data_IF_464250644285
#
_entry.id   IF_464250644285
#
_cell.length_a   1.000
_cell.length_b   1.000
_cell.length_c   1.000
_cell.angle_alpha   90.00
_cell.angle_beta   90.00
_cell.angle_gamma   90.00
#
_symmetry.space_group_name_H-M   'P 1'
#
loop_
_entity.id
_entity.type
_entity.pdbx_description
1 polymer ?
#
# COMPACT_ATOMS: atom_id res chain seq x y z
N UNK A 1 -0.40 10.49 -80.95
CA UNK A 1 -0.32 11.08 -79.40
C UNK A 1 -1.65 11.03 -78.77
N UNK A 2 -1.18 9.60 -77.85
CA UNK A 2 -2.42 9.14 -77.18
C UNK A 2 -3.04 10.48 -75.93
N UNK A 3 -3.30 11.24 -75.55
CA UNK A 3 -3.95 11.88 -74.66
C UNK A 3 -5.30 11.81 -74.11
N UNK A 4 -5.28 10.53 -73.37
CA UNK A 4 -6.30 9.71 -72.82
C UNK A 4 -6.62 8.66 -71.96
N UNK A 5 -5.17 9.07 -71.51
CA UNK A 5 -4.80 7.58 -69.90
C UNK A 5 -5.55 8.84 -68.58
N UNK A 6 -5.14 9.69 -68.64
CA UNK A 6 -5.24 10.32 -67.08
C UNK A 6 -7.22 10.84 -66.52
N UNK A 7 -7.67 11.09 -67.46
CA UNK A 7 -8.95 11.14 -66.91
C UNK A 7 -9.99 9.80 -66.38
N UNK A 8 -9.77 8.46 -66.79
CA UNK A 8 -9.88 7.68 -66.12
C UNK A 8 -9.72 7.16 -64.67
N UNK A 9 -8.17 7.52 -64.97
CA UNK A 9 -7.05 7.25 -63.47
C UNK A 9 -7.75 7.91 -62.08
N UNK A 10 -8.47 9.30 -62.52
CA UNK A 10 -8.32 10.33 -61.54
C UNK A 10 -9.97 9.72 -61.30
N UNK A 11 -10.85 9.38 -61.86
CA UNK A 11 -12.07 9.04 -61.87
C UNK A 11 -12.37 7.49 -60.98
N UNK A 12 -11.33 6.98 -61.21
CA UNK A 12 -11.26 5.32 -60.60
C UNK A 12 -10.77 5.68 -59.15
N UNK A 13 -9.30 6.60 -59.19
CA UNK A 13 -8.83 6.72 -57.43
C UNK A 13 -9.83 7.77 -56.94
N UNK A 14 -10.74 8.73 -57.73
CA UNK A 14 -11.94 9.11 -56.74
C UNK A 14 -12.71 8.67 -56.37
N UNK A 15 -13.29 7.61 -57.14
CA UNK A 15 -14.20 7.03 -56.67
C UNK A 15 -13.94 5.54 -55.25
N UNK A 16 -12.87 5.24 -55.59
CA UNK A 16 -11.89 4.44 -54.64
C UNK A 16 -11.57 5.44 -53.32
N UNK A 17 -11.26 6.66 -53.15
CA UNK A 17 -11.67 7.47 -52.26
C UNK A 17 -11.94 7.82 -51.48
N UNK A 18 -13.82 7.98 -52.20
CA UNK A 18 -15.10 8.25 -52.09
C UNK A 18 -15.73 6.78 -51.19
N UNK A 19 -15.32 5.71 -51.66
CA UNK A 19 -15.50 4.13 -50.40
C UNK A 19 -14.78 4.10 -49.42
N UNK A 20 -12.92 4.73 -49.91
CA UNK A 20 -12.00 4.09 -48.41
C UNK A 20 -12.34 5.15 -47.43
N UNK A 21 -12.38 6.30 -47.40
CA UNK A 21 -12.80 7.56 -46.33
C UNK A 21 -13.93 7.08 -45.68
N UNK A 22 -15.07 6.84 -45.63
CA UNK A 22 -16.27 6.38 -45.01
C UNK A 22 -15.88 4.97 -44.08
N UNK A 23 -15.19 4.10 -44.83
CA UNK A 23 -14.97 2.97 -44.60
C UNK A 23 -13.40 3.36 -42.84
N UNK A 24 -12.55 3.60 -43.63
CA UNK A 24 -11.81 4.39 -42.73
C UNK A 24 -12.32 5.05 -41.52
N UNK A 25 -13.02 6.13 -41.79
CA UNK A 25 -13.60 6.79 -40.27
C UNK A 25 -14.55 6.26 -39.96
N UNK A 26 -15.11 5.71 -40.30
CA UNK A 26 -16.32 4.50 -39.46
C UNK A 26 -15.66 3.59 -38.33
N UNK A 27 -14.92 3.04 -39.23
CA UNK A 27 -13.77 1.83 -38.09
C UNK A 27 -12.84 2.61 -37.29
N UNK A 28 -13.12 3.81 -37.56
CA UNK A 28 -12.31 4.75 -36.51
C UNK A 28 -12.57 5.33 -34.98
N UNK A 29 -14.00 5.77 -35.80
CA UNK A 29 -15.58 5.87 -34.98
C UNK A 29 -15.83 5.09 -34.10
N UNK A 30 -16.04 3.85 -34.41
CA UNK A 30 -16.72 2.35 -33.70
C UNK A 30 -15.65 2.12 -32.66
N UNK A 31 -14.16 3.05 -33.40
CA UNK A 31 -13.29 1.90 -32.11
C UNK A 31 -13.01 3.01 -31.18
N UNK A 32 -13.41 4.14 -31.57
CA UNK A 32 -13.21 5.05 -30.08
C UNK A 32 -14.81 4.99 -29.23
N UNK A 33 -16.05 4.77 -29.92
CA UNK A 33 -17.01 4.44 -29.36
C UNK A 33 -16.76 3.35 -28.76
N UNK A 34 -16.32 2.30 -28.78
CA UNK A 34 -16.26 0.75 -28.02
C UNK A 34 -14.86 1.02 -27.15
N UNK A 35 -14.34 1.89 -27.48
CA UNK A 35 -13.10 2.23 -26.20
C UNK A 35 -13.76 2.83 -25.36
N UNK A 36 -14.43 4.21 -25.76
CA UNK A 36 -14.77 4.83 -24.56
C UNK A 36 -16.21 4.15 -23.60
N UNK A 37 -16.93 3.53 -24.23
CA UNK A 37 -17.56 2.47 -23.61
C UNK A 37 -17.36 1.59 -22.97
N UNK A 38 -15.45 1.04 -23.05
CA UNK A 38 -15.10 0.04 -22.37
C UNK A 38 -14.35 0.60 -21.31
N UNK A 39 -13.57 2.00 -21.37
CA UNK A 39 -13.58 2.92 -20.16
C UNK A 39 -14.38 3.37 -19.49
N UNK A 40 -15.72 3.72 -19.84
CA UNK A 40 -16.51 3.72 -19.49
C UNK A 40 -17.01 2.86 -18.28
N UNK A 41 -16.96 1.73 -18.67
CA UNK A 41 -17.43 0.05 -18.29
C UNK A 41 -16.75 -0.28 -17.34
N UNK A 42 -14.82 -0.35 -17.27
CA UNK A 42 -14.51 -0.05 -16.37
C UNK A 42 -14.41 0.77 -15.40
N UNK A 43 -14.51 2.12 -15.33
CA UNK A 43 -14.88 2.79 -14.58
C UNK A 43 -16.40 3.18 -13.36
N UNK A 44 -17.29 2.50 -14.26
CA UNK A 44 -18.24 2.23 -14.08
C UNK A 44 -19.00 0.17 -13.43
N UNK A 45 -17.55 -0.15 -12.76
CA UNK A 45 -17.60 -1.26 -11.78
C UNK A 45 -18.08 -0.41 -10.66
N UNK A 46 -19.37 -0.87 -10.25
CA UNK A 46 -20.07 -0.41 -9.35
C UNK A 46 -19.29 -1.36 -7.85
N UNK A 47 -17.92 0.06 -7.17
CA UNK A 47 -16.85 -0.51 -6.30
C UNK A 47 -18.38 -0.86 -5.56
N UNK A 48 -18.65 -2.32 -4.91
CA UNK A 48 -19.02 -2.35 -4.43
C UNK A 48 -19.10 -1.90 -2.76
N UNK A 49 -19.51 -0.79 -2.72
CA UNK A 49 -19.34 0.09 -1.40
C UNK A 49 -19.33 -1.30 -0.50
N UNK A 50 -18.08 -0.94 0.15
CA UNK A 50 -17.70 -1.97 1.89
C UNK A 50 -19.02 -1.20 1.95
N UNK A 51 -19.97 -2.35 2.88
CA UNK A 51 -21.24 -1.11 3.45
C UNK A 51 -20.40 -0.75 4.39
N UNK A 52 -20.46 0.43 5.00
CA UNK A 52 -20.21 1.48 5.62
C UNK A 52 -20.89 1.27 7.44
N UNK A 53 -20.67 -0.02 7.56
CA UNK A 53 -21.37 -0.29 8.76
C UNK A 53 -20.92 1.12 9.80
N UNK A 54 -21.50 1.41 10.67
CA UNK A 54 -20.88 2.09 12.02
C UNK A 54 -20.58 1.30 12.68
N UNK A 55 -19.55 1.73 13.68
CA UNK A 55 -18.51 0.81 14.69
C UNK A 55 -19.75 0.48 15.90
N UNK A 56 -19.25 -0.45 15.82
CA UNK A 56 -19.54 -1.01 17.48
C UNK A 56 -19.08 -1.14 18.44
N UNK A 57 -19.83 -0.90 19.70
CA UNK A 57 -19.28 -0.86 20.97
C UNK A 57 -17.28 -1.81 21.18
N UNK A 58 -17.45 -3.14 20.55
CA UNK A 58 -16.43 -4.05 20.46
C UNK A 58 -15.48 -4.02 19.39
N UNK A 59 -15.86 -3.31 17.92
CA UNK A 59 -15.03 -3.31 16.91
C UNK A 59 -13.57 -2.15 17.53
N UNK A 60 -12.78 -3.02 18.51
CA UNK A 60 -11.84 -2.58 19.23
C UNK A 60 -10.61 -3.97 18.70
N UNK A 61 -9.53 -3.96 18.30
CA UNK A 61 -8.11 -4.48 17.39
C UNK A 61 -7.22 -4.05 18.29
N UNK A 62 -6.13 -5.31 18.41
CA UNK A 62 -4.89 -4.90 18.79
C UNK A 62 -4.11 -5.72 17.98
N UNK A 63 -2.99 -5.64 17.64
CA UNK A 63 -2.15 -5.86 16.59
C UNK A 63 -0.46 -5.52 16.54
N UNK A 64 0.09 -6.63 17.35
CA UNK A 64 1.30 -7.20 17.10
C UNK A 64 1.99 -7.14 15.55
N UNK A 65 2.84 -5.89 15.29
CA UNK A 65 3.44 -5.81 13.56
C UNK A 65 4.92 -6.26 14.15
N UNK A 66 5.24 -7.01 13.16
CA UNK A 66 6.96 -7.75 13.23
C UNK A 66 7.43 -7.66 12.34
N UNK A 67 8.20 -7.05 11.79
CA UNK A 67 9.52 -7.01 11.12
C UNK A 67 10.12 -7.91 11.13
N UNK A 68 10.48 -8.55 9.99
CA UNK A 68 11.46 -9.46 9.35
C UNK A 68 12.79 -9.35 9.25
N UNK A 69 13.76 -9.70 9.82
CA UNK A 69 14.89 -9.42 9.21
C UNK A 69 16.01 -9.57 10.31
N UNK A 70 17.36 -9.30 9.98
CA UNK A 70 18.59 -9.51 10.93
C UNK A 70 18.34 -8.57 12.64
N UNK A 71 17.99 -7.56 11.81
CA UNK A 71 17.21 -6.39 13.06
C UNK A 71 15.87 -6.62 13.54
N UNK A 72 14.87 -7.50 14.16
CA UNK A 72 13.67 -7.93 13.74
C UNK A 72 12.66 -6.19 14.77
N UNK A 73 12.22 -5.33 14.05
CA UNK A 73 11.53 -4.24 15.18
C UNK A 73 9.73 -4.88 15.37
N UNK A 74 9.16 -4.31 16.37
CA UNK A 74 7.87 -5.15 16.98
C UNK A 74 7.11 -3.08 17.62
N UNK A 75 6.05 -3.93 16.69
CA UNK A 75 5.50 -1.85 17.11
C UNK A 75 3.80 -2.92 17.33
N UNK A 76 2.85 -2.48 18.65
CA UNK A 76 2.26 -3.04 18.71
C UNK A 76 0.91 -1.55 18.00
N UNK A 77 0.12 -1.66 17.54
CA UNK A 77 -1.10 -1.05 16.75
C UNK A 77 -2.18 -1.17 17.42
N UNK A 78 -2.73 -0.28 18.03
CA UNK A 78 -4.07 -0.26 18.97
C UNK A 78 -4.81 0.67 18.16
N UNK A 79 -6.50 -0.36 17.42
CA UNK A 79 -7.11 0.74 17.05
C UNK A 79 -8.68 0.51 17.93
N UNK A 80 -9.80 1.61 18.03
CA UNK A 80 -10.39 1.50 18.76
C UNK A 80 -11.65 2.36 17.19
N UNK A 81 -12.40 1.79 16.62
CA UNK A 81 -13.17 2.31 15.78
C UNK A 81 -14.42 3.16 16.09
N UNK A 82 -15.09 2.64 17.43
CA UNK A 82 -15.96 3.56 18.58
C UNK A 82 -15.51 5.29 18.59
N UNK A 83 -14.59 5.14 19.13
CA UNK A 83 -13.19 6.05 19.66
C UNK A 83 -12.64 6.96 18.61
N UNK A 84 -12.54 6.58 17.38
CA UNK A 84 -11.94 7.27 16.51
C UNK A 84 -10.07 7.29 16.97
N UNK A 85 -9.66 6.34 17.89
CA UNK A 85 -8.72 6.46 18.10
C UNK A 85 -7.49 4.96 17.58
N UNK A 86 -6.37 5.45 16.92
CA UNK A 86 -5.04 4.64 16.72
C UNK A 86 -3.84 5.08 17.42
N UNK A 87 -3.74 4.33 18.10
CA UNK A 87 -2.56 3.91 18.73
C UNK A 87 -1.58 3.49 18.10
N UNK A 88 -0.30 3.66 18.74
CA UNK A 88 1.09 3.17 17.94
C UNK A 88 1.76 3.33 18.81
N UNK A 89 2.97 2.00 19.61
CA UNK A 89 3.01 1.49 20.39
C UNK A 89 5.13 1.22 20.01
N UNK A 90 5.70 1.39 19.57
CA UNK A 90 7.00 0.89 19.30
C UNK A 90 7.66 0.13 20.54
N UNK A 91 7.44 -1.31 20.64
CA UNK A 91 7.71 -2.34 21.79
C UNK A 91 9.82 -2.41 21.38
N UNK A 92 10.84 -2.24 22.55
CA UNK A 92 12.24 -2.03 22.12
C UNK A 92 12.06 -3.94 21.98
N UNK A 93 12.99 -4.32 21.30
CA UNK A 93 13.55 -5.75 21.44
C UNK A 93 14.26 -6.15 22.43
N UNK A 94 14.92 -5.63 23.34
CA UNK A 94 15.73 -5.75 24.21
C UNK A 94 14.45 -5.82 25.76
N UNK A 95 13.03 -5.55 25.07
CA UNK A 95 12.34 -6.23 26.20
C UNK A 95 12.66 -7.62 26.96
N UNK A 96 12.70 -7.66 28.26
CA UNK A 96 12.99 -9.33 28.75
C UNK A 96 11.17 -9.38 28.29
N UNK A 97 10.85 -10.82 28.32
CA UNK A 97 10.24 -11.91 28.24
C UNK A 97 10.34 -13.24 28.37
N UNK A 98 8.63 -13.74 29.18
CA UNK A 98 8.59 -15.40 29.35
C UNK A 98 9.44 -15.90 28.18
N UNK A 99 10.07 -16.73 28.19
CA UNK A 99 10.59 -17.85 27.21
C UNK A 99 11.37 -19.38 28.26
N UNK A 100 10.55 -20.07 27.97
CA UNK A 100 10.82 -21.37 28.28
C UNK A 100 10.54 -21.48 29.73
N UNK A 101 11.40 -21.77 30.47
CA UNK A 101 11.75 -22.07 32.04
C UNK A 101 12.20 -20.81 32.93
N UNK A 102 12.69 -19.98 31.76
CA UNK A 102 13.46 -18.62 31.85
C UNK A 102 12.54 -17.34 31.20
N UNK A 103 14.02 -16.44 30.97
CA UNK A 103 13.81 -15.06 30.72
C UNK A 103 14.14 -14.89 28.77
N UNK A 104 14.08 -14.25 28.10
CA UNK A 104 15.07 -13.58 26.93
C UNK A 104 14.23 -12.52 26.77
N UNK A 105 15.28 -11.77 25.72
CA UNK A 105 15.18 -10.58 24.85
C UNK A 105 13.70 -10.88 23.87
N UNK A 106 12.94 -9.97 23.30
CA UNK A 106 12.42 -10.15 22.39
C UNK A 106 12.54 -10.57 21.16
N UNK A 107 14.27 -10.35 21.21
CA UNK A 107 14.08 -10.08 19.86
C UNK A 107 15.01 -11.75 19.46
N UNK A 108 15.36 -11.94 20.83
CA UNK A 108 15.68 -13.30 21.15
C UNK A 108 14.43 -14.15 21.05
N UNK A 109 13.93 -14.11 21.54
CA UNK A 109 12.32 -14.60 21.36
C UNK A 109 11.63 -15.42 19.83
N UNK A 110 11.65 -14.02 19.19
CA UNK A 110 11.34 -13.83 17.94
C UNK A 110 12.22 -15.06 16.68
N UNK A 111 13.96 -14.52 16.82
CA UNK A 111 14.58 -15.46 16.31
C UNK A 111 14.59 -17.39 16.79
N UNK A 112 14.21 -17.61 18.28
CA UNK A 112 13.93 -18.58 18.10
C UNK A 112 12.58 -19.45 18.27
N UNK A 113 11.43 -18.27 18.12
CA UNK A 113 10.46 -19.39 18.05
C UNK A 113 9.32 -18.47 17.03
N UNK A 114 9.79 -17.78 16.40
CA UNK A 114 8.78 -16.38 15.85
C UNK A 114 7.58 -15.51 16.02
N UNK A 115 6.99 -14.73 15.59
CA UNK A 115 6.17 -13.95 15.68
C UNK A 115 4.89 -14.32 17.00
N UNK A 116 4.75 -15.74 16.35
CA UNK A 116 3.24 -16.16 17.32
C UNK A 116 3.43 -16.47 19.10
N UNK A 117 4.84 -16.91 19.23
CA UNK A 117 5.56 -16.77 20.85
C UNK A 117 6.05 -15.44 21.12
N UNK A 118 6.46 -14.41 20.45
CA UNK A 118 6.38 -12.94 21.01
C UNK A 118 5.28 -12.82 21.24
N UNK A 119 4.07 -12.35 20.40
CA UNK A 119 2.44 -12.21 20.97
C UNK A 119 2.33 -12.62 21.43
N UNK A 120 2.92 -14.17 22.65
CA UNK A 120 2.32 -15.01 23.47
C UNK A 120 2.66 -14.58 25.11
N UNK A 121 4.32 -14.14 24.94
CA UNK A 121 5.42 -13.64 25.70
C UNK A 121 4.63 -11.95 26.10
N UNK A 122 4.23 -11.53 25.19
CA UNK A 122 3.85 -9.80 25.26
C UNK A 122 2.45 -10.18 26.01
N UNK A 123 1.33 -10.62 25.48
CA UNK A 123 0.20 -11.03 26.26
C UNK A 123 0.59 -10.83 27.71
N UNK A 124 1.90 -11.75 28.19
CA UNK A 124 2.09 -11.94 29.65
C UNK A 124 2.32 -10.83 30.18
N UNK A 125 3.22 -10.28 29.84
CA UNK A 125 4.77 -8.93 29.84
C UNK A 125 3.75 -7.94 30.13
N UNK A 126 2.99 -7.46 28.84
CA UNK A 126 2.32 -6.27 28.88
C UNK A 126 0.60 -6.22 29.39
N UNK A 127 0.10 -7.41 29.73
CA UNK A 127 -1.30 -7.43 30.15
C UNK A 127 -2.35 -7.07 28.95
N UNK A 128 -1.28 -7.45 28.08
CA UNK A 128 -2.54 -7.23 26.67
C UNK A 128 -4.01 -8.48 26.53
N UNK A 129 -4.99 -7.66 25.57
CA UNK A 129 -6.07 -8.70 25.79
C UNK A 129 -5.84 -10.12 24.89
N UNK A 130 -6.27 -11.17 25.51
CA UNK A 130 -6.25 -12.25 23.92
C UNK A 130 -6.19 -12.34 23.13
N UNK A 131 -7.10 -11.74 22.47
CA UNK A 131 -7.71 -11.48 21.01
C UNK A 131 -6.56 -10.39 20.20
N UNK A 132 -5.31 -10.17 20.99
CA UNK A 132 -4.36 -9.52 20.23
C UNK A 132 -3.72 -10.26 19.11
N UNK A 133 -4.10 -9.98 18.16
CA UNK A 133 -3.64 -10.44 16.71
C UNK A 133 -2.11 -10.54 16.48
N UNK A 134 -1.40 -10.97 15.80
CA UNK A 134 0.31 -10.26 15.13
C UNK A 134 0.13 -10.83 13.56
N UNK A 135 1.41 -9.89 12.89
CA UNK A 135 1.53 -9.75 12.01
C UNK A 135 2.72 -9.67 11.51
N UNK A 136 3.20 -10.52 10.62
CA UNK A 136 4.82 -10.66 10.44
C UNK A 136 4.66 -10.26 9.03
N UNK A 137 5.76 -8.61 8.48
CA UNK A 137 5.60 -8.05 7.47
C UNK A 137 7.12 -8.34 7.16
N UNK A 138 7.62 -9.07 5.75
CA UNK A 138 8.70 -9.20 4.99
C UNK A 138 9.33 -7.10 4.71
N UNK A 139 11.16 -7.32 4.87
CA UNK A 139 10.89 -6.14 3.84
C UNK A 139 10.56 -6.03 2.15
N UNK A 140 10.48 -6.93 1.59
CA UNK A 140 9.73 -7.04 0.72
C UNK A 140 8.19 -6.68 0.60
N UNK A 141 7.54 -7.17 1.48
CA UNK A 141 6.26 -6.83 1.71
C UNK A 141 6.14 -5.31 2.38
N UNK A 142 6.45 -4.45 3.21
CA UNK A 142 6.96 -3.13 3.36
C UNK A 142 7.02 -2.48 2.04
N UNK A 143 8.02 -2.91 1.06
CA UNK A 143 8.45 -1.93 0.15
C UNK A 143 7.71 -2.29 -0.62
N UNK A 144 6.47 -2.99 -1.09
CA UNK A 144 5.29 -3.06 -1.73
C UNK A 144 4.44 -2.30 -1.44
N UNK A 145 4.22 -2.09 -0.06
CA UNK A 145 3.42 -1.38 0.54
C UNK A 145 3.65 0.20 0.54
N UNK A 146 5.16 0.51 1.21
CA UNK A 146 5.22 1.89 0.70
C UNK A 146 4.94 2.26 -0.98
N UNK A 147 5.22 1.24 -2.06
CA UNK A 147 5.03 1.66 -3.15
C UNK A 147 3.83 1.69 -3.75
N UNK A 148 3.15 1.41 -3.29
CA UNK A 148 1.50 1.24 -3.77
C UNK A 148 0.90 2.72 -3.15
N UNK A 149 1.41 2.82 -1.79
CA UNK A 149 0.49 3.81 -1.13
C UNK A 149 1.79 5.64 -1.19
N UNK A 150 2.53 5.35 -2.00
CA UNK A 150 3.77 6.39 -2.56
C UNK A 150 4.17 7.15 -1.32
N UNK A 151 4.85 8.13 -1.34
CA UNK A 151 5.61 8.83 -0.30
C UNK A 151 4.35 9.23 0.93
N UNK A 152 5.02 9.26 2.23
CA UNK A 152 4.71 9.39 3.53
C UNK A 152 5.38 10.14 3.76
N UNK A 153 4.63 11.47 4.21
CA UNK A 153 4.96 12.94 5.20
C UNK A 153 5.00 12.31 6.63
N UNK A 154 6.05 12.37 7.24
CA UNK A 154 6.17 12.40 8.66
C UNK A 154 6.56 13.37 9.22
N UNK A 155 6.07 13.70 10.26
CA UNK A 155 6.20 14.88 11.24
C UNK A 155 6.93 14.51 12.59
N UNK A 156 8.59 14.97 12.30
CA UNK A 156 9.04 14.69 13.48
C UNK A 156 9.36 15.81 14.93
N UNK A 157 7.66 16.42 15.16
CA UNK A 157 7.48 16.68 16.60
C UNK A 157 8.22 16.72 17.49
N UNK A 158 9.34 17.59 18.21
CA UNK A 158 9.43 17.48 19.78
C UNK A 158 10.30 16.37 20.13
N UNK A 159 10.30 14.99 20.02
CA UNK A 159 10.86 14.31 20.24
C UNK A 159 12.16 13.48 19.59
N UNK A 160 12.97 14.90 19.12
CA UNK A 160 14.54 14.70 18.70
C UNK A 160 14.59 16.30 18.62
N UNK A 161 16.15 16.02 19.13
CA UNK A 161 17.05 17.30 18.74
C UNK A 161 16.93 17.44 16.80
N UNK A 162 17.86 18.88 16.89
CA UNK A 162 18.33 18.90 15.71
C UNK A 162 19.38 18.14 14.88
N UNK A 163 20.19 17.86 16.39
CA UNK A 163 21.75 16.85 16.04
C UNK A 163 21.04 15.30 15.75
N UNK A 164 20.10 14.93 17.03
CA UNK A 164 19.39 13.36 16.33
C UNK A 164 19.08 13.40 15.04
N UNK A 165 18.26 14.45 14.67
CA UNK A 165 17.85 14.37 13.12
C UNK A 165 18.54 14.24 12.17
N UNK A 166 19.87 15.39 12.38
CA UNK A 166 21.06 15.13 11.35
C UNK A 166 21.78 14.13 11.60
N UNK A 167 21.77 13.51 12.27
CA UNK A 167 22.43 12.39 12.62
C UNK A 167 21.71 11.26 11.87
N UNK A 168 20.30 11.24 11.68
CA UNK A 168 19.73 10.21 10.86
C UNK A 168 19.38 10.81 9.43
N UNK A 169 20.49 11.92 8.94
CA UNK A 169 20.24 12.16 8.01
C UNK A 169 19.33 13.12 7.13
N UNK A 170 18.12 13.73 8.29
CA UNK A 170 17.04 14.34 8.25
C UNK A 170 17.09 15.86 8.68
N UNK A 171 16.28 16.64 7.29
CA UNK A 171 16.64 18.31 7.43
C UNK A 171 15.61 18.65 7.81
N UNK A 172 15.10 19.13 9.18
CA UNK A 172 13.80 20.01 9.38
C UNK A 172 12.73 18.82 9.60
N UNK A 173 11.77 19.18 10.69
CA UNK A 173 10.53 18.76 11.28
C UNK A 173 9.34 18.31 10.61
N UNK A 174 9.43 18.25 9.44
CA UNK A 174 8.62 17.22 8.25
C UNK A 174 9.02 16.85 7.09
N UNK A 175 9.03 15.91 7.08
CA UNK A 175 10.03 15.14 5.47
C UNK A 175 8.81 14.10 4.90
N UNK A 176 9.24 14.30 3.52
CA UNK A 176 8.16 13.54 2.68
C UNK A 176 9.42 11.87 2.63
N UNK A 177 9.27 10.82 2.81
CA UNK A 177 9.87 9.86 2.71
C UNK A 177 9.11 9.12 1.40
N UNK A 178 10.20 8.55 0.73
CA UNK A 178 10.13 7.83 -0.51
C UNK A 178 9.78 6.05 -0.44
N UNK A 179 9.08 5.71 -1.43
CA UNK A 179 9.24 4.01 -0.63
C UNK A 179 10.08 3.43 -0.37
N UNK A 180 11.53 3.57 -0.68
CA UNK A 180 12.34 3.31 -0.12
C UNK A 180 13.20 3.60 0.97
N UNK A 181 13.03 5.18 1.33
CA UNK A 181 12.99 4.81 2.89
C UNK A 181 12.03 5.06 3.93
N UNK A 182 10.72 4.81 3.44
CA UNK A 182 9.63 4.32 3.93
C UNK A 182 9.77 2.89 5.01
N UNK A 183 10.92 1.62 3.93
CA UNK A 183 10.68 0.27 4.24
C UNK A 183 11.91 0.53 5.33
#
# INVERSE_FOLDING_TARGET
MHKGGWRPFWAALGAALLVLLPLVGGTVLLTRRMLHTQLLAQTAEPQQGVPITLPKEDDRMTVLLCTAGEQPGFLLLYLNAPQNVCGLLAVPGELTVPFGDGEASLTRCYAAAGPARCRQALLETLALPEDTFYLALSPAVLEKLASRYGAVRVGFSGAFTTEELAALGQTGNVQTLSAGEAS
#
